data_IF_682082388611
#
_entry.id   IF_682082388611
#
_cell.length_a   1.000
_cell.length_b   1.000
_cell.length_c   1.000
_cell.angle_alpha   90.00
_cell.angle_beta   90.00
_cell.angle_gamma   90.00
#
_symmetry.space_group_name_H-M   'P 1'
#
loop_
_entity.id
_entity.type
_entity.pdbx_description
1 polymer ?
#
# COMPACT_ATOMS: atom_id res chain seq x y z
N UNK A 1 -28.17 38.01 35.85
CA UNK A 1 -28.70 36.95 35.04
C UNK A 1 -28.44 37.18 33.57
N UNK A 2 -27.46 36.51 33.83
CA UNK A 2 -26.58 36.09 31.86
C UNK A 2 -26.76 34.81 31.62
N UNK A 3 -27.71 34.65 30.93
CA UNK A 3 -27.95 33.14 30.32
C UNK A 3 -27.05 32.58 29.66
N UNK A 4 -26.50 33.35 28.63
CA UNK A 4 -25.54 33.20 27.56
C UNK A 4 -24.32 32.94 27.95
N UNK A 5 -23.95 32.51 29.30
CA UNK A 5 -22.14 31.74 29.60
C UNK A 5 -22.84 30.64 29.69
N UNK A 6 -23.68 29.92 29.77
CA UNK A 6 -23.72 28.29 29.73
C UNK A 6 -24.00 27.70 28.21
N UNK A 7 -24.11 28.92 27.17
CA UNK A 7 -24.06 28.09 25.67
C UNK A 7 -22.52 28.06 25.46
N UNK A 8 -21.57 28.64 25.97
CA UNK A 8 -20.15 28.42 25.58
C UNK A 8 -19.62 27.61 26.58
N UNK A 9 -20.21 27.02 27.52
CA UNK A 9 -19.43 25.53 28.18
C UNK A 9 -19.86 24.20 27.20
N UNK A 10 -18.50 23.63 27.27
CA UNK A 10 -18.30 22.21 26.43
C UNK A 10 -19.46 21.53 27.83
N UNK A 11 -20.25 20.79 26.74
CA UNK A 11 -21.23 19.35 27.31
C UNK A 11 -20.20 18.64 28.25
N UNK A 12 -20.62 18.26 29.52
CA UNK A 12 -19.95 17.00 30.37
C UNK A 12 -19.68 16.18 29.58
N UNK A 13 -20.88 15.50 28.93
CA UNK A 13 -20.18 14.95 27.71
C UNK A 13 -19.43 14.93 26.32
N UNK A 14 -19.43 16.10 26.01
CA UNK A 14 -18.35 16.34 25.26
C UNK A 14 -17.07 16.28 25.67
N UNK A 15 -16.76 16.78 26.61
CA UNK A 15 -15.33 16.72 27.44
C UNK A 15 -14.91 15.37 28.11
N UNK A 16 -15.78 14.58 28.38
CA UNK A 16 -15.70 13.23 28.74
C UNK A 16 -15.15 12.63 27.38
N UNK A 17 -15.92 12.70 26.56
CA UNK A 17 -15.83 11.80 25.07
C UNK A 17 -14.06 12.32 24.43
N UNK A 18 -13.91 14.20 24.86
CA UNK A 18 -12.67 14.26 24.11
C UNK A 18 -11.57 13.90 24.73
N UNK A 19 -11.39 13.90 26.48
CA UNK A 19 -10.34 13.03 27.01
C UNK A 19 -10.28 11.43 27.06
N UNK A 20 -11.23 11.12 26.56
CA UNK A 20 -10.62 9.88 26.12
C UNK A 20 -10.18 9.30 25.05
N UNK A 21 -11.22 9.62 23.72
CA UNK A 21 -10.86 9.40 22.47
C UNK A 21 -9.32 10.58 22.15
N UNK A 22 -9.16 11.46 22.51
CA UNK A 22 -7.85 12.37 22.20
C UNK A 22 -7.00 11.64 22.71
N UNK A 23 -6.46 11.41 23.79
CA UNK A 23 -5.41 10.45 24.52
C UNK A 23 -5.44 9.44 23.65
N UNK A 24 -6.20 8.28 23.29
CA UNK A 24 -6.73 7.17 22.75
C UNK A 24 -6.06 7.33 21.33
N UNK A 25 -6.55 8.34 20.52
CA UNK A 25 -5.97 8.63 19.32
C UNK A 25 -4.70 8.82 19.47
N UNK A 26 -4.31 9.85 19.81
CA UNK A 26 -2.54 10.13 20.02
C UNK A 26 -1.62 8.75 20.49
N UNK A 27 -2.20 7.92 21.54
CA UNK A 27 -1.40 6.59 22.07
C UNK A 27 -1.62 5.62 20.94
N UNK A 28 -2.40 5.47 19.97
CA UNK A 28 -3.01 4.53 18.84
C UNK A 28 -1.86 5.52 17.47
N UNK A 29 -1.74 6.74 17.66
CA UNK A 29 -0.65 6.90 16.39
C UNK A 29 0.82 6.92 16.48
N UNK A 30 1.29 6.89 17.75
CA UNK A 30 2.39 6.91 18.40
C UNK A 30 2.65 5.08 18.23
N UNK A 31 1.79 4.32 18.82
CA UNK A 31 1.87 3.20 18.38
C UNK A 31 1.79 1.91 17.07
N UNK A 32 0.54 2.89 16.09
CA UNK A 32 1.21 3.04 14.67
C UNK A 32 2.39 3.34 14.41
N UNK A 33 3.54 4.32 14.71
CA UNK A 33 4.38 4.37 14.15
C UNK A 33 5.58 3.57 14.52
N UNK A 34 5.61 3.38 15.91
CA UNK A 34 6.55 2.34 16.68
C UNK A 34 6.21 0.44 16.30
N UNK A 35 5.39 0.33 15.90
CA UNK A 35 4.72 -1.15 15.24
C UNK A 35 5.92 -1.38 14.43
N UNK A 36 5.93 -2.64 14.30
CA UNK A 36 7.36 -3.31 13.82
C UNK A 36 6.31 -4.01 12.92
N UNK A 37 5.17 -4.61 13.24
CA UNK A 37 4.46 -5.20 12.16
C UNK A 37 3.28 -4.71 11.94
N UNK A 38 3.51 -4.41 10.38
CA UNK A 38 2.58 -4.01 9.73
C UNK A 38 0.97 -3.96 9.86
N UNK A 39 0.71 -5.46 10.15
CA UNK A 39 -1.14 -5.31 10.59
C UNK A 39 -1.33 -5.12 11.91
N UNK A 40 0.05 -4.77 12.66
CA UNK A 40 -0.80 -4.06 14.21
C UNK A 40 -0.43 -2.87 13.75
N UNK A 41 0.65 -2.19 12.95
CA UNK A 41 0.63 -0.40 12.90
C UNK A 41 -0.89 -0.36 12.06
N UNK A 42 -0.98 -1.32 11.02
CA UNK A 42 -2.74 -0.54 10.46
C UNK A 42 -4.02 -0.88 11.26
N UNK A 43 -3.96 -1.82 12.62
CA UNK A 43 -4.60 -1.95 13.56
C UNK A 43 -4.96 -0.64 14.65
N UNK A 44 -3.21 -0.18 14.82
CA UNK A 44 -3.20 1.21 15.71
C UNK A 44 -3.79 2.62 14.56
N UNK A 45 -3.46 2.33 13.17
CA UNK A 45 -4.31 3.36 12.86
C UNK A 45 -5.76 2.87 12.38
N UNK A 46 -6.17 2.07 12.07
CA UNK A 46 -8.00 1.66 12.50
C UNK A 46 -8.61 2.75 13.99
N UNK A 47 -7.79 2.26 14.93
CA UNK A 47 -7.93 3.10 16.62
C UNK A 47 -7.99 4.39 16.15
N UNK A 48 -7.01 5.59 15.44
CA UNK A 48 -7.48 6.78 15.32
C UNK A 48 -8.11 6.91 14.92
N UNK A 49 -8.46 6.05 13.27
CA UNK A 49 -9.44 6.77 12.44
C UNK A 49 -10.36 6.63 13.33
N UNK A 50 -11.01 5.63 13.83
CA UNK A 50 -12.30 5.47 14.92
C UNK A 50 -12.34 6.91 15.70
N UNK A 51 -11.40 7.32 16.37
CA UNK A 51 -11.30 7.72 17.49
C UNK A 51 -11.48 9.32 16.71
N UNK A 52 -10.58 9.66 15.81
CA UNK A 52 -11.32 11.31 15.56
C UNK A 52 -12.26 11.06 14.51
N UNK A 53 -13.35 9.88 14.02
CA UNK A 53 -14.66 9.76 13.73
C UNK A 53 -15.60 10.24 14.83
N UNK A 54 -15.47 9.33 16.13
CA UNK A 54 -16.33 10.27 17.61
C UNK A 54 -15.96 11.04 17.83
N UNK A 55 -14.88 12.15 17.49
CA UNK A 55 -14.21 13.46 17.73
C UNK A 55 -15.07 14.34 16.80
N UNK A 56 -15.18 14.02 15.46
CA UNK A 56 -16.28 14.77 14.67
C UNK A 56 -17.34 14.78 14.77
N UNK A 57 -17.94 13.26 15.28
CA UNK A 57 -19.10 13.60 15.51
C UNK A 57 -19.33 14.45 16.98
N UNK A 58 -18.61 14.15 18.10
CA UNK A 58 -18.71 15.30 18.85
C UNK A 58 -18.50 16.67 18.76
N UNK A 59 -17.82 17.29 17.61
CA UNK A 59 -18.08 18.39 17.49
C UNK A 59 -18.80 19.12 16.46
N UNK A 60 -19.81 18.83 16.71
CA UNK A 60 -21.16 19.04 15.51
C UNK A 60 -21.19 18.58 13.88
N UNK A 61 -20.14 17.19 13.94
CA UNK A 61 -19.90 17.23 12.63
C UNK A 61 -19.81 15.89 12.17
N UNK A 62 -21.29 15.79 12.01
CA UNK A 62 -21.92 14.37 12.02
C UNK A 62 -21.54 13.57 10.58
N UNK A 63 -21.74 14.22 9.18
CA UNK A 63 -21.53 13.95 7.82
C UNK A 63 -19.98 13.51 7.55
N UNK A 64 -19.27 14.41 8.21
CA UNK A 64 -17.64 14.18 7.84
C UNK A 64 -17.57 13.07 9.04
N UNK A 65 -18.01 13.01 10.38
CA UNK A 65 -17.92 11.96 10.93
C UNK A 65 -18.72 9.81 10.20
N UNK A 66 -19.65 10.48 9.89
CA UNK A 66 -20.11 9.56 8.97
C UNK A 66 -18.91 8.60 7.72
N UNK A 67 -18.36 10.59 7.28
CA UNK A 67 -17.25 9.76 5.67
C UNK A 67 -16.01 8.89 6.47
N UNK A 68 -15.79 9.75 7.16
CA UNK A 68 -14.29 9.14 8.32
C UNK A 68 -14.69 7.53 8.07
N UNK A 69 -15.81 7.25 8.57
CA UNK A 69 -16.10 5.46 9.02
C UNK A 69 -16.15 4.54 7.73
N UNK A 70 -16.81 5.31 6.82
CA UNK A 70 -17.50 4.63 5.60
C UNK A 70 -15.73 4.38 4.55
N UNK A 71 -15.45 5.91 4.73
CA UNK A 71 -14.25 6.10 3.40
C UNK A 71 -12.76 5.64 3.85
N UNK A 72 -12.44 6.09 5.40
CA UNK A 72 -11.06 5.93 5.68
C UNK A 72 -11.17 4.93 6.18
N UNK A 73 -11.80 4.36 7.22
CA UNK A 73 -12.14 3.04 8.10
C UNK A 73 -12.08 2.06 7.17
N UNK A 74 -13.60 2.09 6.18
CA UNK A 74 -14.07 1.11 5.45
C UNK A 74 -13.34 0.62 4.53
N UNK A 75 -13.54 1.49 3.58
CA UNK A 75 -12.82 1.67 1.96
C UNK A 75 -10.94 1.46 2.12
N UNK A 76 -10.66 2.66 2.12
CA UNK A 76 -8.93 3.03 2.28
C UNK A 76 -8.15 1.71 3.21
N UNK A 77 -8.72 2.10 4.73
CA UNK A 77 -8.03 0.81 5.35
C UNK A 77 -8.09 -0.83 5.48
N UNK A 78 -9.06 -0.78 4.36
CA UNK A 78 -9.27 -2.88 4.29
C UNK A 78 -8.75 -2.93 2.90
N UNK A 79 -8.47 -1.65 1.98
CA UNK A 79 -8.09 -2.25 0.80
C UNK A 79 -6.39 -1.91 1.40
N UNK A 80 -5.52 -0.86 2.14
CA UNK A 80 -4.34 -1.09 2.34
C UNK A 80 -3.58 -2.28 3.34
N UNK A 81 -4.67 -2.65 4.49
CA UNK A 81 -4.87 -3.99 4.94
C UNK A 81 -4.52 -5.24 4.27
N UNK A 82 -5.60 -5.63 3.22
CA UNK A 82 -5.74 -6.82 1.92
C UNK A 82 -4.03 -6.54 1.57
N UNK A 83 -3.54 -5.38 1.21
CA UNK A 83 -2.61 -5.47 0.27
C UNK A 83 -1.69 -5.98 0.56
N UNK A 84 -1.29 -4.78 2.39
CA UNK A 84 -0.79 -5.61 2.82
C UNK A 84 -0.27 -7.17 3.40
N UNK A 85 -1.28 -7.60 3.92
CA UNK A 85 -0.96 -8.90 4.06
C UNK A 85 -1.02 -10.09 2.45
N UNK A 86 -1.58 -9.55 1.47
CA UNK A 86 -1.27 -10.24 0.40
C UNK A 86 0.28 -9.98 -0.41
N UNK A 87 0.92 -9.23 -0.06
CA UNK A 87 2.46 -8.75 0.17
C UNK A 87 3.02 -9.92 0.59
N UNK A 88 2.76 -10.12 1.84
CA UNK A 88 3.87 -10.79 3.00
C UNK A 88 4.71 -10.24 3.71
N UNK A 89 4.71 -9.34 4.66
CA UNK A 89 5.74 -8.79 5.37
C UNK A 89 6.49 -9.63 6.07
N UNK A 90 7.72 -10.11 5.51
CA UNK A 90 8.87 -10.42 6.48
C UNK A 90 9.29 -9.33 7.27
N UNK A 91 9.44 -9.58 8.43
CA UNK A 91 9.81 -8.92 9.86
C UNK A 91 11.37 -9.29 9.51
N UNK A 92 12.00 -8.65 8.87
CA UNK A 92 13.63 -8.63 8.84
C UNK A 92 14.28 -7.38 8.83
N UNK A 93 13.67 -6.94 10.10
CA UNK A 93 14.67 -5.52 10.25
C UNK A 93 15.87 -5.71 10.78
N UNK A 94 16.92 -5.77 10.43
CA UNK A 94 18.45 -5.70 10.95
C UNK A 94 18.61 -4.94 11.34
N UNK A 95 18.60 -3.99 12.56
CA UNK A 95 19.09 -2.75 13.73
C UNK A 95 20.45 -2.79 13.36
N UNK A 96 20.92 -2.68 12.18
CA UNK A 96 22.55 -2.52 11.66
C UNK A 96 21.93 -0.55 10.99
N UNK A 97 22.00 -0.12 12.26
CA UNK A 97 22.25 1.19 11.65
C UNK A 97 23.10 1.99 10.29
N UNK A 98 22.79 1.90 9.28
CA UNK A 98 23.46 2.45 8.09
C UNK A 98 24.29 3.30 8.16
N UNK A 99 23.51 4.70 9.15
CA UNK A 99 24.19 6.03 9.52
C UNK A 99 23.99 6.09 10.98
N UNK A 100 25.27 6.09 11.48
CA UNK A 100 25.20 6.41 13.07
C UNK A 100 24.63 7.73 13.32
N UNK A 101 23.48 7.99 14.11
CA UNK A 101 22.92 9.05 14.72
C UNK A 101 22.21 9.93 14.07
N UNK A 102 21.00 8.62 12.85
CA UNK A 102 19.79 9.30 12.40
C UNK A 102 18.66 9.45 12.93
N UNK A 103 18.59 7.94 13.87
CA UNK A 103 17.23 8.02 14.90
C UNK A 103 17.53 8.96 15.48
N UNK A 104 18.23 9.77 16.13
CA UNK A 104 18.53 10.77 17.57
C UNK A 104 18.27 12.29 16.71
N UNK A 105 18.60 12.41 15.50
CA UNK A 105 18.63 13.41 14.63
C UNK A 105 16.80 13.26 14.26
N UNK A 106 16.51 12.39 13.61
CA UNK A 106 14.43 11.93 13.23
C UNK A 106 14.10 12.40 14.71
N UNK A 107 14.36 11.71 15.36
CA UNK A 107 13.61 12.34 17.17
C UNK A 107 14.12 13.99 17.27
N UNK A 108 14.67 14.88 16.98
CA UNK A 108 15.11 16.02 17.78
C UNK A 108 14.24 16.72 16.25
N UNK A 109 13.95 16.59 15.28
CA UNK A 109 13.42 16.85 14.43
C UNK A 109 11.88 16.80 14.49
N UNK A 110 11.74 15.63 14.33
CA UNK A 110 10.44 15.46 15.09
C UNK A 110 9.30 16.07 16.13
N UNK A 111 10.53 16.20 17.43
CA UNK A 111 9.70 16.76 18.34
C UNK A 111 9.80 17.99 18.23
N UNK A 112 10.91 18.93 17.61
CA UNK A 112 10.78 20.22 17.41
C UNK A 112 10.06 20.64 16.60
N UNK A 113 9.24 19.98 15.30
CA UNK A 113 8.43 19.86 14.20
C UNK A 113 7.03 20.30 14.96
N UNK A 114 6.62 19.01 15.79
CA UNK A 114 5.54 19.00 16.93
C UNK A 114 5.53 20.30 17.66
N UNK A 115 6.89 20.43 18.61
CA UNK A 115 6.69 21.99 19.22
C UNK A 115 5.99 23.05 17.92
N UNK A 116 6.87 23.63 17.55
CA UNK A 116 6.22 24.26 16.47
C UNK A 116 5.03 24.94 15.73
N UNK A 117 4.45 23.18 15.51
CA UNK A 117 3.40 23.16 15.24
C UNK A 117 2.13 23.68 16.60
N UNK A 118 2.60 23.01 17.61
CA UNK A 118 1.96 23.19 18.57
C UNK A 118 1.96 24.79 19.36
N UNK A 119 2.92 25.34 19.30
CA UNK A 119 2.78 26.87 19.41
C UNK A 119 2.59 27.92 18.21
N UNK A 120 2.41 27.08 16.73
CA UNK A 120 1.75 27.92 15.57
C UNK A 120 0.24 27.89 15.85
N UNK A 121 -0.49 26.58 16.28
CA UNK A 121 -1.99 26.64 16.66
C UNK A 121 -2.07 27.23 17.55
N UNK A 122 -1.41 26.98 18.67
CA UNK A 122 -1.24 27.65 20.06
C UNK A 122 -1.48 29.58 19.95
N UNK A 123 -0.64 29.78 18.75
CA UNK A 123 -0.38 31.27 18.88
C UNK A 123 -1.93 31.51 18.32
N UNK A 124 -2.61 30.65 17.22
CA UNK A 124 -3.50 31.00 16.30
C UNK A 124 -5.24 31.06 16.98
N UNK A 125 -4.85 30.24 17.82
CA UNK A 125 -6.19 29.78 18.52
C UNK A 125 -6.42 30.77 20.28
N UNK A 126 -5.08 30.84 20.48
CA UNK A 126 -5.50 31.92 21.83
C UNK A 126 -5.21 33.04 21.42
N UNK A 127 -6.31 33.72 21.60
CA UNK A 127 -6.61 35.54 21.03
C UNK A 127 -5.36 36.43 22.19
N UNK A 128 -5.17 37.50 21.07
CA UNK A 128 -4.47 38.29 21.91
C UNK A 128 -4.36 38.76 23.18
N UNK A 129 -5.59 38.32 23.66
CA UNK A 129 -6.53 38.50 25.63
C UNK A 129 -6.50 37.14 25.82
N UNK A 130 -5.54 36.51 25.55
CA UNK A 130 -5.41 34.96 26.27
C UNK A 130 -6.73 34.34 26.26
N UNK A 131 -7.86 34.46 25.51
CA UNK A 131 -9.30 33.74 25.84
C UNK A 131 -9.05 32.99 23.73
N UNK A 132 -9.51 31.33 24.24
CA UNK A 132 -9.94 30.96 23.46
C UNK A 132 -11.55 31.20 22.90
N UNK A 133 -11.57 31.67 21.72
CA UNK A 133 -12.75 31.52 21.02
C UNK A 133 -12.95 31.05 20.37
N UNK A 134 -13.95 29.58 21.04
CA UNK A 134 -14.80 29.05 20.21
C UNK A 134 -15.94 29.18 19.56
N UNK A 135 -15.50 29.45 17.84
CA UNK A 135 -16.92 29.55 16.76
C UNK A 135 -16.96 28.14 16.63
N UNK A 136 -18.51 28.31 17.60
CA UNK A 136 -18.94 26.33 17.39
C UNK A 136 -19.41 26.31 16.29
N UNK A 137 -19.96 25.22 15.83
CA UNK A 137 -20.64 25.02 14.34
C UNK A 137 -21.78 25.02 14.32
N UNK A 138 -22.58 25.88 15.30
CA UNK A 138 -24.50 25.77 15.05
C UNK A 138 -24.83 27.07 14.21
N UNK A 139 -24.05 27.95 13.68
CA UNK A 139 -24.53 28.41 12.35
C UNK A 139 -24.10 28.01 11.75
N UNK A 140 -22.82 27.34 11.18
CA UNK A 140 -22.54 26.25 10.20
C UNK A 140 -23.37 25.49 9.78
N UNK A 141 -24.30 24.83 10.61
CA UNK A 141 -24.88 23.74 10.62
C UNK A 141 -26.93 24.15 10.97
N UNK A 142 -26.95 25.55 10.37
CA UNK A 142 -28.06 26.05 10.94
C UNK A 142 -29.48 25.45 9.46
N UNK A 143 -28.58 25.26 8.60
CA UNK A 143 -29.28 24.05 7.12
C UNK A 143 -29.61 23.06 7.24
N UNK A 144 -28.46 22.62 8.24
CA UNK A 144 -28.26 21.05 7.94
C UNK A 144 -27.21 20.91 7.61
N UNK A 145 -26.13 19.96 8.14
CA UNK A 145 -24.68 19.49 7.84
C UNK A 145 -24.20 19.24 6.70
N UNK A 146 -25.13 18.38 6.06
CA UNK A 146 -24.84 17.65 4.78
C UNK A 146 -25.58 18.45 3.20
N UNK A 147 -26.31 19.59 3.95
CA UNK A 147 -26.94 20.33 3.10
C UNK A 147 -26.01 21.71 2.78
N UNK A 148 -25.42 22.03 3.76
CA UNK A 148 -24.63 23.13 3.90
C UNK A 148 -22.59 22.85 3.08
N UNK A 149 -22.75 21.92 3.52
CA UNK A 149 -21.27 21.34 2.67
C UNK A 149 -21.85 21.27 0.94
N UNK A 150 -23.12 20.15 0.62
CA UNK A 150 -23.87 20.56 -0.38
C UNK A 150 -23.50 22.03 -0.92
N UNK A 151 -23.61 22.88 -0.63
CA UNK A 151 -24.14 24.21 -1.11
C UNK A 151 -22.45 24.77 -1.71
N UNK A 152 -21.70 24.80 -0.09
CA UNK A 152 -20.11 24.72 -0.70
C UNK A 152 -19.90 24.42 -1.76
N UNK A 153 -19.77 22.93 -1.90
CA UNK A 153 -19.50 21.80 -2.77
C UNK A 153 -19.62 22.52 -4.05
N UNK A 154 -21.09 22.77 -4.45
CA UNK A 154 -21.79 22.76 -5.87
C UNK A 154 -21.62 24.56 -6.05
N UNK A 155 -21.40 25.33 -5.25
CA UNK A 155 -21.30 26.53 -5.45
C UNK A 155 -20.01 27.55 -5.79
N UNK A 156 -18.86 27.27 -4.39
CA UNK A 156 -17.39 27.81 -4.00
C UNK A 156 -16.67 27.10 -4.92
N UNK A 157 -16.91 25.71 -4.19
CA UNK A 157 -15.88 24.83 -4.58
C UNK A 157 -16.04 23.91 -5.83
N UNK A 158 -17.02 24.44 -6.43
CA UNK A 158 -17.51 23.72 -7.35
C UNK A 158 -16.10 22.81 -8.27
N UNK A 159 -15.01 24.17 -8.79
CA UNK A 159 -13.97 23.87 -9.63
C UNK A 159 -13.23 22.56 -8.63
N UNK A 160 -12.67 22.69 -7.59
CA UNK A 160 -12.32 21.92 -6.86
C UNK A 160 -12.44 20.33 -6.96
N UNK A 161 -14.43 20.41 -6.84
CA UNK A 161 -15.19 19.33 -6.95
C UNK A 161 -14.37 18.75 -8.00
N UNK A 162 -14.91 19.54 -8.96
CA UNK A 162 -14.62 18.77 -10.46
C UNK A 162 -13.52 18.49 -10.65
N UNK A 163 -11.93 19.10 -10.48
CA UNK A 163 -10.95 18.46 -10.88
C UNK A 163 -10.27 17.25 -9.33
N UNK A 164 -11.06 17.03 -9.17
CA UNK A 164 -11.44 15.79 -7.72
C UNK A 164 -11.96 14.70 -8.23
N UNK A 165 -13.12 14.95 -9.10
CA UNK A 165 -13.82 13.86 -9.59
C UNK A 165 -12.88 13.77 -10.85
N UNK A 166 -12.16 14.37 -11.80
CA UNK A 166 -10.93 14.51 -12.95
C UNK A 166 -10.32 12.72 -12.44
N UNK A 167 -9.27 13.70 -10.85
CA UNK A 167 -8.52 12.82 -10.12
C UNK A 167 -8.79 11.08 -9.47
N UNK A 168 -10.01 11.08 -9.73
CA UNK A 168 -10.56 10.04 -9.24
C UNK A 168 -10.71 8.54 -10.44
N UNK A 169 -11.48 9.68 -11.55
CA UNK A 169 -11.45 9.03 -12.85
C UNK A 169 -9.86 8.59 -13.51
N UNK A 170 -9.00 9.25 -13.17
CA UNK A 170 -7.44 8.96 -13.82
C UNK A 170 -6.80 8.18 -12.55
N UNK A 171 -7.13 7.91 -10.94
CA UNK A 171 -6.73 7.14 -10.41
C UNK A 171 -7.05 5.45 -10.41
N UNK A 172 -8.22 5.60 -10.86
CA UNK A 172 -9.29 4.25 -11.55
C UNK A 172 -8.51 3.64 -13.21
N UNK A 173 -8.40 4.49 -14.11
CA UNK A 173 -7.78 4.17 -15.04
C UNK A 173 -6.28 3.86 -14.79
N UNK A 174 -5.41 4.69 -14.02
CA UNK A 174 -4.22 4.48 -13.14
C UNK A 174 -3.97 2.97 -13.06
N UNK A 175 -4.94 3.27 -11.76
CA UNK A 175 -4.72 1.38 -11.15
C UNK A 175 -5.07 0.21 -12.28
N UNK A 176 -6.00 0.49 -13.04
CA UNK A 176 -6.77 -0.88 -14.38
C UNK A 176 -5.29 -0.70 -15.10
N UNK A 177 -4.55 0.17 -15.88
CA UNK A 177 -3.36 0.21 -16.64
C UNK A 177 -2.06 -0.58 -15.50
N UNK A 178 -2.08 -0.02 -14.77
CA UNK A 178 -0.50 -0.76 -13.66
C UNK A 178 -1.23 -2.42 -13.23
N UNK A 179 -2.04 -2.34 -13.30
CA UNK A 179 -2.71 -4.18 -13.09
C UNK A 179 -2.65 -4.52 -14.40
N UNK A 180 -2.43 -4.10 -15.33
CA UNK A 180 -2.84 -4.37 -17.03
C UNK A 180 -1.92 -5.08 -17.28
N UNK A 181 -1.07 -6.66 -16.50
CA UNK A 181 -0.36 -7.85 -17.07
C UNK A 181 -0.48 -8.19 -18.36
N UNK A 182 0.45 -7.87 -19.46
CA UNK A 182 0.17 -8.82 -20.90
C UNK A 182 0.71 -10.32 -20.54
N UNK A 183 -0.58 -10.95 -20.56
CA UNK A 183 -0.48 -12.00 -20.96
C UNK A 183 0.11 -12.67 -22.20
N UNK A 184 1.64 -12.97 -21.69
CA UNK A 184 2.58 -13.48 -22.67
C UNK A 184 2.02 -14.82 -23.23
N UNK A 185 1.05 -14.14 -24.92
CA UNK A 185 0.33 -15.80 -25.08
C UNK A 185 1.06 -16.82 -24.99
N UNK A 186 0.67 -18.44 -24.46
CA UNK A 186 1.25 -18.89 -24.47
C UNK A 186 0.65 -19.46 -25.52
N UNK A 187 1.12 -20.38 -26.54
CA UNK A 187 1.00 -20.67 -27.67
C UNK A 187 -0.19 -22.04 -27.15
N UNK A 188 -1.39 -22.15 -27.84
CA UNK A 188 -2.04 -23.07 -27.65
C UNK A 188 -1.27 -24.62 -27.55
N UNK A 189 -1.72 -25.71 -27.06
CA UNK A 189 -1.28 -27.11 -27.75
C UNK A 189 -1.56 -27.57 -29.50
N UNK A 190 -2.72 -26.70 -29.88
CA UNK A 190 -3.17 -26.92 -31.64
C UNK A 190 -2.22 -26.06 -32.17
N UNK A 191 -1.45 -24.81 -31.33
CA UNK A 191 -0.88 -23.81 -32.15
C UNK A 191 0.67 -23.99 -32.37
N UNK A 192 0.88 -24.82 -31.19
CA UNK A 192 2.60 -25.70 -31.35
C UNK A 192 2.27 -27.10 -32.30
N UNK A 193 1.26 -27.61 -32.29
CA UNK A 193 1.26 -28.90 -33.41
C UNK A 193 1.23 -28.54 -34.55
N UNK A 194 0.52 -27.54 -34.91
CA UNK A 194 0.65 -26.56 -36.19
C UNK A 194 2.03 -25.75 -36.44
N UNK A 195 2.46 -25.63 -35.86
CA UNK A 195 3.93 -24.86 -35.91
C UNK A 195 5.13 -26.06 -36.32
N UNK A 196 4.47 -26.91 -35.05
CA UNK A 196 5.63 -28.14 -35.54
C UNK A 196 5.34 -29.03 -36.93
N UNK A 197 4.16 -28.86 -37.79
CA UNK A 197 3.83 -29.55 -38.64
C UNK A 197 4.66 -28.83 -39.78
N UNK A 198 4.48 -27.34 -39.47
CA UNK A 198 5.10 -26.24 -40.46
C UNK A 198 6.68 -26.39 -40.41
N UNK A 199 7.58 -26.90 -39.57
CA UNK A 199 8.93 -26.80 -39.22
C UNK A 199 9.13 -28.12 -39.90
N UNK A 200 10.22 -28.35 -40.76
CA UNK A 200 11.02 -29.43 -40.25
C UNK A 200 11.19 -30.69 -40.10
N UNK A 201 10.71 -30.75 -38.79
CA UNK A 201 10.69 -31.99 -37.82
C UNK A 201 9.21 -31.81 -36.95
N UNK A 202 8.23 -32.91 -37.53
CA UNK A 202 6.68 -33.37 -37.74
C UNK A 202 6.65 -33.67 -36.09
N UNK A 203 7.86 -34.71 -35.43
CA UNK A 203 7.53 -34.94 -34.32
C UNK A 203 8.27 -34.23 -33.17
N UNK A 204 8.03 -34.85 -31.67
CA UNK A 204 8.55 -34.07 -30.91
C UNK A 204 10.06 -34.37 -30.72
N UNK A 205 10.49 -33.28 -29.87
CA UNK A 205 12.01 -33.33 -29.30
C UNK A 205 12.16 -34.46 -28.72
N UNK A 206 13.21 -35.49 -28.70
CA UNK A 206 13.62 -36.32 -28.00
C UNK A 206 14.25 -35.76 -26.72
N UNK A 207 13.86 -36.30 -25.25
CA UNK A 207 14.23 -35.91 -24.19
C UNK A 207 15.66 -36.45 -24.01
N UNK A 208 16.29 -35.41 -22.99
CA UNK A 208 17.99 -35.74 -22.87
C UNK A 208 17.74 -36.91 -21.91
N UNK A 209 18.44 -37.57 -22.14
CA UNK A 209 19.65 -39.11 -21.65
C UNK A 209 18.79 -40.51 -22.46
N UNK A 210 17.90 -40.02 -23.86
CA UNK A 210 16.96 -41.23 -24.36
C UNK A 210 18.20 -41.72 -25.16
N UNK A 211 18.43 -43.17 -24.86
CA UNK A 211 19.23 -44.07 -25.09
C UNK A 211 20.57 -44.44 -24.74
N UNK A 212 20.68 -42.31 -24.18
CA UNK A 212 22.14 -42.51 -23.29
C UNK A 212 22.65 -43.41 -22.05
N UNK A 213 23.46 -43.80 -21.45
CA UNK A 213 23.79 -44.48 -20.16
C UNK A 213 23.33 -43.85 -19.10
N UNK A 214 23.18 -42.47 -19.11
CA UNK A 214 22.43 -41.64 -18.08
C UNK A 214 21.51 -41.05 -18.32
N UNK A 215 20.98 -40.81 -17.04
CA UNK A 215 19.68 -40.01 -17.12
C UNK A 215 19.83 -38.94 -16.55
N UNK A 216 20.55 -37.87 -17.27
CA UNK A 216 20.64 -36.61 -16.95
C UNK A 216 20.52 -35.73 -17.56
N UNK A 217 19.93 -34.13 -17.08
CA UNK A 217 19.01 -33.27 -18.39
C UNK A 217 20.10 -32.53 -18.73
N UNK A 218 21.69 -32.74 -18.44
CA UNK A 218 22.67 -31.87 -19.18
C UNK A 218 23.34 -33.35 -20.16
N UNK A 219 22.60 -34.86 -20.09
CA UNK A 219 23.24 -35.93 -21.10
C UNK A 219 22.12 -35.73 -22.57
N UNK A 220 22.83 -35.57 -23.93
CA UNK A 220 22.12 -35.37 -24.54
C UNK A 220 21.57 -37.15 -25.04
N UNK A 221 20.63 -36.88 -26.03
CA UNK A 221 19.87 -38.31 -26.74
C UNK A 221 21.17 -38.64 -27.54
N UNK A 222 21.47 -39.91 -27.89
CA UNK A 222 21.97 -40.76 -28.80
C UNK A 222 21.33 -41.03 -29.90
N UNK A 223 21.04 -40.65 -31.12
CA UNK A 223 21.13 -40.85 -32.49
C UNK A 223 20.67 -42.77 -32.95
N UNK A 224 20.21 -43.33 -34.10
CA UNK A 224 20.64 -44.76 -33.54
C UNK A 224 21.67 -45.07 -34.37
N UNK A 225 22.48 -44.34 -34.67
CA UNK A 225 24.11 -44.52 -35.61
C UNK A 225 25.27 -43.75 -33.95
N UNK A 226 24.79 -43.58 -32.40
CA UNK A 226 25.68 -43.61 -31.39
C UNK A 226 26.04 -41.83 -31.20
N UNK A 227 25.61 -41.18 -32.49
CA UNK A 227 26.00 -39.64 -32.49
C UNK A 227 25.06 -38.68 -31.49
N UNK A 228 25.26 -37.95 -31.07
CA UNK A 228 24.26 -36.82 -29.38
C UNK A 228 23.92 -35.97 -30.51
N UNK A 229 22.08 -36.06 -30.04
CA UNK A 229 21.09 -35.18 -30.56
C UNK A 229 21.43 -34.07 -29.94
N UNK A 230 21.62 -32.89 -30.68
CA UNK A 230 21.89 -31.26 -30.21
C UNK A 230 20.05 -30.73 -29.84
N UNK A 231 19.39 -31.49 -30.54
CA UNK A 231 18.08 -30.91 -30.12
C UNK A 231 17.19 -31.54 -28.77
N UNK A 232 18.00 -31.91 -28.10
CA UNK A 232 17.49 -33.23 -26.91
C UNK A 232 17.99 -31.90 -25.54
N UNK A 233 18.92 -31.14 -25.11
CA UNK A 233 19.28 -30.66 -24.55
C UNK A 233 19.03 -28.78 -24.44
N UNK A 234 19.33 -28.40 -23.77
CA UNK A 234 18.63 -27.20 -23.34
C UNK A 234 20.05 -26.57 -24.06
N UNK A 235 19.84 -25.26 -25.20
CA UNK A 235 20.88 -24.59 -25.40
C UNK A 235 21.85 -23.91 -24.21
N UNK A 236 21.33 -23.55 -22.70
CA UNK A 236 21.74 -23.26 -21.71
C UNK A 236 23.06 -24.11 -21.21
N UNK A 237 22.85 -25.45 -21.30
CA UNK A 237 23.18 -26.24 -20.94
C UNK A 237 24.68 -27.22 -22.18
N UNK A 238 24.18 -26.55 -23.49
CA UNK A 238 25.59 -26.86 -24.35
C UNK A 238 26.42 -26.42 -23.68
N UNK A 239 27.86 -27.47 -23.66
CA UNK A 239 29.27 -26.85 -23.46
C UNK A 239 29.46 -26.33 -24.71
N UNK A 240 30.91 -25.45 -24.54
CA UNK A 240 31.13 -24.26 -25.27
C UNK A 240 32.33 -25.06 -26.28
N UNK A 241 32.02 -24.77 -27.36
CA UNK A 241 32.94 -25.50 -28.37
C UNK A 241 34.32 -25.43 -28.31
N UNK A 242 35.18 -26.05 -27.63
CA UNK A 242 36.06 -26.05 -27.25
C UNK A 242 37.18 -26.97 -26.18
N UNK A 243 36.07 -26.68 -24.99
CA UNK A 243 36.32 -27.84 -23.83
C UNK A 243 36.05 -29.69 -24.61
N UNK A 244 37.17 -30.36 -25.36
CA UNK A 244 37.92 -31.47 -25.41
C UNK A 244 36.97 -32.19 -24.18
N UNK A 245 36.21 -32.82 -23.57
CA UNK A 245 36.30 -33.93 -22.57
C UNK A 245 36.79 -35.21 -23.01
N UNK A 246 37.38 -36.11 -22.27
CA UNK A 246 37.54 -37.17 -22.21
C UNK A 246 36.80 -37.89 -21.95
N UNK A 247 37.01 -39.34 -22.76
CA UNK A 247 35.77 -40.68 -22.51
C UNK A 247 35.30 -40.33 -21.09
N UNK A 248 36.00 -40.18 -19.81
CA UNK A 248 35.44 -40.01 -18.73
C UNK A 248 34.59 -38.72 -18.47
N UNK A 249 34.16 -37.80 -18.80
CA UNK A 249 33.69 -36.84 -18.04
C UNK A 249 34.24 -35.46 -17.97
N UNK A 250 35.16 -35.85 -18.00
CA UNK A 250 36.81 -34.74 -17.44
C UNK A 250 36.90 -34.07 -18.77
N UNK A 251 37.10 -32.54 -17.75
CA UNK A 251 37.78 -31.61 -19.07
C UNK A 251 39.17 -32.08 -19.02
N UNK A 252 39.44 -31.94 -20.59
CA UNK A 252 41.21 -31.88 -21.18
C UNK A 252 41.34 -30.99 -20.32
N UNK A 253 42.73 -30.94 -19.70
CA UNK A 253 43.66 -29.61 -19.84
C UNK A 253 43.93 -29.01 -21.03
#
# INVERSE_FOLDING_TARGET
>A
MQPDLLLAATSTGEAVTFWVLGPLAVIAAIMMVISRNAVHAALFLAAVMLSLAGLYAVQDAPFLAAVQVIVYTGAILMLFLFVLMLVGVDSSDSLIETLRGHRVLTLIVGVGFAALLMSAVGAAVVGSDGTVASVGLDAANEEGNVVGIARLLFTDYLFAFEITSALLITAALGAMVLTHKDRRHRPSQRELARRRFASDHPWPLPGPGVFAGHNSTATPALLPDGTPSKDSVSPVLQPTPGGETNQDGRPAL
#
